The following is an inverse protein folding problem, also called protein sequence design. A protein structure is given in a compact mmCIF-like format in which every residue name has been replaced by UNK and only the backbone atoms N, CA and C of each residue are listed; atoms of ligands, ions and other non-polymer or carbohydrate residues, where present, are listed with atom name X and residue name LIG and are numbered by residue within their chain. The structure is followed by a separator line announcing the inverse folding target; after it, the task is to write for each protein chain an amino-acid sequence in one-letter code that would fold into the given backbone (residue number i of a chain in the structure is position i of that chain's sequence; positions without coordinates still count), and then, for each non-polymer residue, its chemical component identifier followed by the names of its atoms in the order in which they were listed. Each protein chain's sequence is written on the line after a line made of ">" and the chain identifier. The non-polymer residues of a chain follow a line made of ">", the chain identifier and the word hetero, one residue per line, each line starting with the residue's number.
data_IF_697701585534
#
_entry.id   IF_697701585534
#
_cell.length_a   1.000
_cell.length_b   1.000
_cell.length_c   1.000
_cell.angle_alpha   90.00
_cell.angle_beta   90.00
_cell.angle_gamma   90.00
#
_symmetry.space_group_name_H-M   'P 1'
#
loop_
_entity.id
_entity.type
_entity.pdbx_description
1 polymer ?
#
# COMPACT_ATOMS: atom_id res chain seq x y z
N UNK A 1 10.43 -2.31 -30.75
CA UNK A 1 9.26 -1.70 -32.16
C UNK A 1 9.70 -1.47 -33.48
N UNK A 2 10.50 -0.30 -33.45
CA UNK A 2 11.17 0.30 -34.47
C UNK A 2 11.97 -0.31 -35.33
N UNK A 3 13.06 -1.39 -35.05
CA UNK A 3 13.50 -2.43 -35.20
C UNK A 3 13.18 -3.46 -36.16
N UNK A 4 11.78 -3.60 -35.64
CA UNK A 4 11.04 -5.03 -36.26
C UNK A 4 10.64 -4.17 -37.34
N UNK A 5 10.08 -3.56 -37.35
CA UNK A 5 9.14 -2.58 -38.17
C UNK A 5 9.85 -2.40 -39.28
N UNK A 6 11.11 -1.67 -39.25
CA UNK A 6 12.30 -1.74 -40.02
C UNK A 6 12.76 -2.85 -41.05
N UNK A 7 12.93 -4.05 -40.42
CA UNK A 7 13.06 -4.87 -41.07
C UNK A 7 12.14 -6.30 -41.35
N UNK A 8 10.63 -5.56 -41.24
CA UNK A 8 9.26 -6.39 -41.95
C UNK A 8 8.87 -5.49 -42.71
N UNK A 9 9.20 -5.85 -43.98
CA UNK A 9 8.53 -5.19 -45.49
C UNK A 9 7.53 -5.68 -45.31
N UNK A 10 6.54 -5.45 -45.76
CA UNK A 10 5.20 -6.15 -45.90
C UNK A 10 5.42 -7.36 -46.89
N UNK A 11 5.17 -8.48 -46.01
CA UNK A 11 5.39 -10.13 -46.81
C UNK A 11 6.32 -10.35 -47.47
N UNK A 12 7.48 -10.31 -46.78
CA UNK A 12 8.68 -10.55 -47.38
C UNK A 12 9.62 -11.66 -46.23
N UNK A 13 9.49 -10.80 -45.44
CA UNK A 13 10.71 -11.19 -43.74
C UNK A 13 9.81 -10.76 -42.24
N UNK A 14 10.30 -11.97 -41.63
CA UNK A 14 10.21 -11.61 -40.35
C UNK A 14 11.34 -11.80 -39.57
N UNK A 15 11.29 -10.53 -39.11
CA UNK A 15 12.53 -10.42 -37.72
C UNK A 15 12.61 -11.17 -36.85
N UNK A 16 12.59 -12.68 -36.73
CA UNK A 16 12.66 -13.51 -35.50
C UNK A 16 12.99 -13.02 -34.06
N UNK A 17 14.41 -13.23 -34.79
CA UNK A 17 15.32 -12.68 -33.07
C UNK A 17 14.60 -12.00 -32.60
N UNK A 18 14.32 -10.42 -33.45
CA UNK A 18 14.11 -9.31 -32.51
C UNK A 18 12.92 -9.25 -32.30
N UNK A 19 11.78 -10.19 -32.48
CA UNK A 19 10.25 -10.64 -31.91
C UNK A 19 10.98 -11.28 -30.72
N UNK A 20 11.83 -12.42 -30.39
CA UNK A 20 11.94 -13.21 -29.45
C UNK A 20 12.18 -12.20 -28.16
N UNK A 21 13.10 -11.57 -28.46
CA UNK A 21 13.70 -10.02 -27.38
C UNK A 21 12.91 -9.10 -27.25
N UNK A 22 11.50 -9.02 -27.91
CA UNK A 22 10.95 -7.81 -27.66
C UNK A 22 9.76 -8.52 -26.56
N UNK A 23 9.44 -10.23 -27.06
CA UNK A 23 8.33 -11.21 -26.29
C UNK A 23 8.91 -11.35 -25.25
N UNK A 24 10.72 -11.27 -24.87
CA UNK A 24 11.32 -11.98 -23.44
C UNK A 24 11.41 -10.30 -22.56
N UNK A 25 11.28 -9.01 -22.74
CA UNK A 25 11.07 -8.29 -22.55
C UNK A 25 9.57 -7.93 -22.30
N UNK A 26 8.95 -8.12 -23.09
CA UNK A 26 7.41 -7.98 -22.59
C UNK A 26 7.25 -8.72 -21.23
N UNK A 27 7.71 -9.96 -21.37
CA UNK A 27 7.36 -10.81 -20.36
C UNK A 27 8.24 -10.54 -18.54
N UNK A 28 9.62 -10.27 -19.01
CA UNK A 28 10.00 -9.30 -18.08
C UNK A 28 9.64 -8.31 -17.66
N UNK A 29 9.04 -7.59 -18.19
CA UNK A 29 7.98 -6.31 -17.90
C UNK A 29 6.75 -6.69 -17.02
N UNK A 30 6.38 -7.43 -17.55
CA UNK A 30 4.73 -8.21 -17.17
C UNK A 30 4.85 -8.66 -15.53
N UNK A 31 6.54 -8.98 -15.35
CA UNK A 31 6.24 -9.43 -13.80
C UNK A 31 6.92 -8.14 -13.04
N UNK A 32 6.62 -6.68 -13.42
CA UNK A 32 6.83 -5.86 -12.77
C UNK A 32 5.35 -5.19 -12.28
N UNK A 33 4.84 -4.68 -13.48
CA UNK A 33 3.87 -4.08 -13.56
C UNK A 33 2.62 -4.94 -14.60
N UNK A 34 1.11 -4.55 -14.36
CA UNK A 34 0.57 -5.50 -14.85
C UNK A 34 0.37 -4.76 -16.79
N UNK A 35 0.11 -5.41 -17.38
CA UNK A 35 0.51 -5.34 -19.04
C UNK A 35 -0.54 -5.57 -19.78
N UNK A 36 -1.66 -5.07 -20.62
CA UNK A 36 -2.15 -5.61 -21.53
C UNK A 36 -1.52 -5.86 -23.10
N UNK A 37 -0.95 -6.74 -23.51
CA UNK A 37 -0.77 -6.43 -25.29
C UNK A 37 -1.50 -6.38 -26.38
N UNK A 38 -1.45 -5.42 -27.02
CA UNK A 38 -2.21 -5.13 -28.11
C UNK A 38 -1.10 -5.18 -29.34
N UNK A 39 -1.66 -5.85 -30.32
CA UNK A 39 -1.57 -6.59 -31.64
C UNK A 39 -1.33 -5.42 -32.74
N UNK A 40 -0.69 -4.54 -33.21
CA UNK A 40 -0.70 -3.91 -34.67
C UNK A 40 -0.60 -4.49 -35.58
N UNK A 41 -1.45 -3.46 -36.58
CA UNK A 41 -1.68 -4.52 -38.23
C UNK A 41 -0.12 -3.93 -38.63
N UNK A 42 1.11 -3.61 -38.22
CA UNK A 42 2.15 -3.13 -39.14
C UNK A 42 3.26 -4.27 -38.39
N UNK A 43 2.85 -5.14 -37.81
CA UNK A 43 3.92 -5.83 -36.72
C UNK A 43 4.49 -5.25 -35.21
N UNK A 44 4.30 -4.00 -35.21
CA UNK A 44 4.22 -3.94 -33.69
C UNK A 44 3.31 -4.14 -32.70
N UNK A 45 3.25 -3.62 -31.35
CA UNK A 45 3.09 -3.78 -30.79
C UNK A 45 2.78 -2.65 -29.61
N UNK A 46 1.55 -2.78 -28.51
CA UNK A 46 1.06 -1.61 -27.92
C UNK A 46 0.94 -2.51 -26.61
N UNK A 47 1.21 -1.57 -25.60
CA UNK A 47 1.42 -1.63 -23.92
C UNK A 47 0.81 -1.33 -23.54
N UNK A 48 -0.39 -1.59 -22.61
CA UNK A 48 -1.41 -0.94 -21.92
C UNK A 48 -1.63 -1.22 -20.66
N UNK A 49 -1.89 -0.50 -19.48
CA UNK A 49 -2.55 -1.20 -18.06
C UNK A 49 -4.37 -1.67 -18.57
N UNK A 50 -4.55 -2.29 -18.00
CA UNK A 50 -5.66 -2.81 -17.88
C UNK A 50 -6.87 -1.39 -18.08
N UNK A 51 -7.02 -0.54 -17.64
CA UNK A 51 -8.14 0.78 -18.05
C UNK A 51 -7.59 1.48 -19.71
N UNK A 52 -6.57 0.83 -20.23
CA UNK A 52 -6.30 1.15 -21.17
C UNK A 52 -5.29 2.14 -21.29
N UNK A 53 -4.46 2.52 -20.44
CA UNK A 53 -3.58 3.90 -20.34
C UNK A 53 -2.64 3.41 -20.78
N UNK A 54 -2.19 4.22 -22.13
CA UNK A 54 -0.72 3.69 -22.67
C UNK A 54 0.46 3.21 -21.90
N UNK A 55 1.75 2.54 -21.97
CA UNK A 55 2.70 2.53 -21.31
C UNK A 55 3.70 2.74 -22.49
N UNK A 56 3.61 1.92 -23.73
CA UNK A 56 4.25 1.81 -24.99
C UNK A 56 3.25 1.95 -25.89
N UNK A 57 2.64 2.89 -26.83
CA UNK A 57 2.27 2.96 -27.66
C UNK A 57 3.53 2.76 -29.26
N UNK A 58 3.13 1.61 -29.89
CA UNK A 58 4.14 1.32 -31.39
C UNK A 58 5.54 1.64 -31.06
N UNK A 59 6.08 2.93 -31.56
CA UNK A 59 8.06 3.27 -31.24
C UNK A 59 7.60 4.20 -29.84
N UNK A 60 6.58 4.90 -29.44
CA UNK A 60 6.25 5.71 -28.18
C UNK A 60 6.23 5.30 -27.12
N UNK A 61 6.92 5.36 -26.30
CA UNK A 61 7.49 4.89 -24.62
C UNK A 61 7.20 6.39 -24.10
N UNK A 62 5.83 6.12 -22.68
CA UNK A 62 5.49 6.61 -21.84
C UNK A 62 6.33 6.57 -20.85
N UNK A 63 6.84 7.68 -20.48
CA UNK A 63 7.88 7.24 -18.98
C UNK A 63 6.73 7.40 -17.67
N UNK A 64 7.21 6.49 -16.46
CA UNK A 64 7.12 6.73 -15.41
C UNK A 64 7.75 7.28 -14.45
N UNK A 65 7.26 8.17 -13.52
CA UNK A 65 7.98 9.39 -12.86
C UNK A 65 7.21 9.02 -11.37
N UNK A 66 8.13 9.26 -10.34
CA UNK A 66 7.17 9.55 -9.27
C UNK A 66 7.38 10.54 -8.13
N UNK A 67 6.12 10.81 -7.74
CA UNK A 67 5.99 12.57 -6.81
C UNK A 67 5.76 12.30 -5.56
N UNK A 68 6.25 12.76 -4.21
CA UNK A 68 5.30 12.42 -2.98
C UNK A 68 4.26 12.89 -2.94
N UNK A 69 3.59 12.03 -2.59
CA UNK A 69 1.59 12.26 -1.92
C UNK A 69 1.54 13.04 -0.46
N UNK A 70 1.40 13.83 0.12
CA UNK A 70 1.27 14.32 1.18
C UNK A 70 0.09 13.82 2.34
N UNK A 71 -0.72 13.39 1.30
CA UNK A 71 -1.87 12.88 1.72
C UNK A 71 -1.59 11.19 1.75
N UNK A 72 -0.64 10.72 1.98
CA UNK A 72 -0.25 9.39 1.95
C UNK A 72 1.08 9.28 2.58
N UNK A 73 1.43 10.10 3.86
CA UNK A 73 2.40 10.08 4.65
C UNK A 73 3.64 10.38 3.97
N UNK A 74 3.61 11.25 2.60
CA UNK A 74 4.38 11.28 1.72
C UNK A 74 5.32 10.48 0.97
N UNK A 75 4.67 9.23 1.15
CA UNK A 75 4.82 8.12 0.13
C UNK A 75 4.49 8.29 -1.34
N UNK A 76 5.53 8.42 -2.12
CA UNK A 76 5.70 7.73 -3.61
C UNK A 76 4.62 7.39 -4.39
N UNK A 77 3.83 8.13 -5.44
CA UNK A 77 3.22 7.89 -5.79
C UNK A 77 3.66 8.06 -6.94
N UNK A 78 3.16 7.05 -8.40
CA UNK A 78 3.21 6.82 -9.47
C UNK A 78 2.78 7.84 -11.00
N UNK A 79 3.36 7.92 -11.89
CA UNK A 79 2.98 8.60 -12.09
C UNK A 79 3.43 8.64 -13.51
N UNK A 80 2.76 8.74 -15.30
CA UNK A 80 2.70 8.77 -16.19
C UNK A 80 2.73 10.07 -16.94
N UNK A 81 3.61 10.46 -17.76
CA UNK A 81 3.59 11.75 -18.50
C UNK A 81 2.80 11.19 -19.70
N UNK A 82 1.59 11.74 -20.04
CA UNK A 82 0.58 11.77 -21.44
C UNK A 82 1.36 11.84 -22.72
N UNK A 83 2.41 12.19 -22.69
CA UNK A 83 2.84 12.52 -24.19
C UNK A 83 2.69 13.69 -24.43
N UNK A 84 1.54 14.70 -23.49
CA UNK A 84 1.75 16.27 -23.72
C UNK A 84 2.42 17.16 -22.99
N UNK A 85 3.24 16.73 -21.78
CA UNK A 85 3.71 16.66 -20.78
C UNK A 85 3.25 17.14 -19.02
N UNK A 86 1.91 16.20 -19.55
CA UNK A 86 1.23 16.32 -18.53
C UNK A 86 1.33 14.93 -17.73
N UNK A 87 1.91 15.32 -16.16
CA UNK A 87 1.52 14.07 -15.16
C UNK A 87 0.57 13.70 -14.46
N UNK A 88 0.13 12.29 -15.10
CA UNK A 88 -1.28 12.05 -14.25
C UNK A 88 -1.06 10.52 -13.36
N UNK A 89 -1.74 10.82 -12.33
CA UNK A 89 -1.40 10.12 -11.25
C UNK A 89 -2.17 8.33 -11.89
N UNK A 90 -1.19 7.70 -11.82
CA UNK A 90 -1.57 6.00 -11.97
C UNK A 90 -1.45 5.31 -10.93
N UNK A 91 -1.44 5.66 -9.11
CA UNK A 91 -0.70 4.72 -8.69
C UNK A 91 -2.15 3.31 -8.43
N UNK A 92 -3.28 3.87 -8.08
CA UNK A 92 -4.29 3.11 -8.34
C UNK A 92 -4.81 2.31 -9.31
N UNK A 93 -4.70 2.85 -10.09
CA UNK A 93 -4.86 1.99 -11.34
C UNK A 93 -3.80 0.90 -11.99
N UNK A 94 -2.74 1.16 -11.52
CA UNK A 94 -1.39 -0.30 -11.36
C UNK A 94 -2.18 -1.73 -10.59
N UNK A 95 -2.78 -2.98 -11.11
CA UNK A 95 -3.18 -3.41 -10.22
C UNK A 95 -2.79 -5.02 -10.09
N UNK A 96 -1.29 -4.97 -11.05
CA UNK A 96 -0.77 -6.21 -10.71
C UNK A 96 0.89 -5.86 -11.00
N UNK A 97 1.80 -6.96 -10.76
CA UNK A 97 3.16 -7.08 -10.84
C UNK A 97 3.88 -6.98 -9.40
N UNK A 98 5.07 -6.83 -9.45
CA UNK A 98 5.95 -6.47 -7.86
C UNK A 98 5.86 -5.15 -7.62
N UNK A 99 5.16 -4.05 -8.57
CA UNK A 99 5.23 -2.78 -7.98
C UNK A 99 3.79 -2.60 -7.30
N UNK A 100 2.56 -3.60 -7.81
CA UNK A 100 1.51 -3.40 -6.74
C UNK A 100 1.59 -4.33 -5.60
N UNK A 101 2.15 -4.78 -5.79
CA UNK A 101 2.51 -5.99 -4.28
C UNK A 101 3.28 -4.92 -2.97
N UNK A 102 4.45 -3.67 -3.66
CA UNK A 102 4.80 -2.62 -2.94
C UNK A 102 4.19 -1.46 -2.76
N UNK A 103 3.57 -1.42 -3.72
CA UNK A 103 2.31 -0.36 -2.94
C UNK A 103 1.64 -1.42 -1.61
N UNK A 104 1.22 -2.14 -2.07
CA UNK A 104 -0.13 -2.81 -0.91
C UNK A 104 0.99 -2.75 0.47
N UNK A 105 2.02 -3.53 0.08
CA UNK A 105 2.63 -3.48 1.26
C UNK A 105 2.51 -2.32 2.27
N UNK A 106 3.48 -0.86 1.26
CA UNK A 106 3.69 -0.14 1.76
C UNK A 106 2.83 0.71 2.63
N UNK A 107 1.59 0.83 1.69
CA UNK A 107 0.13 1.92 2.29
C UNK A 107 -0.74 1.37 2.50
N UNK A 108 -1.03 -0.59 2.94
CA UNK A 108 -2.14 -0.59 3.80
C UNK A 108 -1.53 -1.53 4.51
N UNK A 109 -0.91 -2.67 4.23
CA UNK A 109 -0.68 -3.42 5.12
C UNK A 109 0.58 -3.39 6.71
N UNK A 110 1.59 -2.53 6.11
CA UNK A 110 2.58 -1.93 6.81
C UNK A 110 1.66 -0.57 8.02
N UNK A 111 0.79 0.53 7.46
CA UNK A 111 0.26 1.14 8.05
C UNK A 111 -0.92 0.86 8.65
N UNK A 112 -1.59 -0.04 8.09
CA UNK A 112 -2.41 -0.77 9.41
C UNK A 112 -1.68 -1.69 10.52
N UNK A 113 -0.76 -2.31 10.11
CA UNK A 113 0.26 -2.55 11.55
C UNK A 113 0.84 -1.23 12.33
N UNK A 114 1.05 -0.33 12.11
CA UNK A 114 2.04 0.84 12.67
C UNK A 114 0.31 1.78 13.37
N UNK A 115 -0.71 1.58 12.95
CA UNK A 115 -1.60 2.77 13.42
C UNK A 115 -2.07 1.75 14.46
N UNK A 116 -2.13 0.33 14.38
CA UNK A 116 -2.71 -0.67 15.45
C UNK A 116 -1.66 -0.71 16.91
N UNK A 117 -0.48 -0.97 16.41
CA UNK A 117 0.86 -0.42 17.05
C UNK A 117 0.33 0.48 17.62
N UNK A 118 0.94 1.97 17.40
CA UNK A 118 0.77 3.21 17.71
C UNK A 118 -0.58 3.37 18.73
N UNK A 119 -1.93 2.88 18.34
CA UNK A 119 -3.25 2.77 19.24
C UNK A 119 -2.79 2.25 20.53
N UNK A 120 -2.32 1.49 20.56
CA UNK A 120 -1.86 -0.13 21.49
C UNK A 120 -0.82 1.18 22.58
N UNK A 121 0.18 1.52 21.97
CA UNK A 121 1.13 2.24 22.89
C UNK A 121 0.51 4.01 23.16
N UNK A 122 -0.76 4.33 22.55
CA UNK A 122 -1.55 5.32 22.95
C UNK A 122 -2.15 5.57 24.08
N UNK A 123 -3.40 3.92 24.02
CA UNK A 123 -3.97 3.78 25.39
C UNK A 123 -2.98 3.45 26.26
N UNK A 124 -2.21 2.50 26.46
CA UNK A 124 -0.94 2.40 27.42
C UNK A 124 -0.60 3.31 28.17
N UNK A 125 -0.56 4.32 27.60
CA UNK A 125 0.14 5.73 28.26
C UNK A 125 -0.97 6.00 28.95
N UNK A 126 -1.83 6.14 28.20
CA UNK A 126 -2.98 7.07 28.83
C UNK A 126 -3.52 6.24 29.90
N UNK A 127 -4.23 5.27 29.90
CA UNK A 127 -4.84 4.34 31.03
C UNK A 127 -3.66 4.09 32.85
N UNK A 128 -2.53 4.61 32.24
CA UNK A 128 -1.61 3.78 33.12
C UNK A 128 -1.34 5.03 33.74
N UNK A 129 -1.12 6.52 33.30
CA UNK A 129 -1.32 7.76 33.33
C UNK A 129 -2.81 8.19 34.49
N UNK A 130 -3.51 7.69 33.76
CA UNK A 130 -4.76 7.77 34.41
C UNK A 130 -4.84 7.58 35.76
N UNK A 131 -4.87 6.54 35.95
CA UNK A 131 -4.57 5.74 37.01
C UNK A 131 -2.98 5.82 38.22
N UNK A 132 -2.19 6.59 37.79
CA UNK A 132 -1.17 6.72 38.33
C UNK A 132 -1.21 8.39 39.05
N UNK A 133 -1.56 9.10 38.54
CA UNK A 133 -2.41 10.55 39.04
C UNK A 133 -2.88 10.54 40.15
N UNK A 134 -3.74 9.48 40.21
CA UNK A 134 -4.45 9.24 41.42
C UNK A 134 -3.90 8.78 42.87
N UNK A 135 -2.51 8.36 42.64
CA UNK A 135 -2.08 7.94 43.55
C UNK A 135 -1.43 8.60 44.05
N UNK A 136 -0.06 8.27 45.16
CA UNK A 136 0.95 8.96 45.87
C UNK A 136 2.14 8.90 45.78
N UNK A 137 3.07 9.41 45.79
CA UNK A 137 4.44 8.61 45.82
C UNK A 137 4.77 8.77 47.13
N UNK A 138 6.47 7.67 47.43
CA UNK A 138 6.49 8.00 48.96
C UNK A 138 7.61 9.20 49.05
N UNK A 139 7.21 10.49 48.80
CA UNK A 139 7.46 11.96 48.93
C UNK A 139 6.69 12.62 48.92
N UNK A 140 4.97 11.78 48.76
CA UNK A 140 3.89 12.58 48.91
C UNK A 140 3.17 13.24 47.94
N UNK A 141 4.13 13.33 46.67
CA UNK A 141 3.48 13.57 45.42
C UNK A 141 2.77 12.95 44.63
N UNK A 142 1.74 13.73 44.54
CA UNK A 142 0.74 13.36 43.02
C UNK A 142 0.01 14.15 42.43
N UNK A 143 -1.07 13.48 41.38
CA UNK A 143 -0.88 13.94 39.93
C UNK A 143 0.00 13.97 39.17
N UNK A 144 0.58 12.89 39.19
CA UNK A 144 1.91 13.33 37.96
C UNK A 144 2.04 12.28 37.30
N UNK A 145 2.52 12.17 35.68
CA UNK A 145 2.54 11.50 34.65
C UNK A 145 3.56 10.39 34.97
N UNK A 146 3.35 9.03 34.76
CA UNK A 146 4.39 8.08 34.93
C UNK A 146 4.89 8.18 33.35
N UNK A 147 4.18 8.69 32.14
CA UNK A 147 4.42 8.50 31.00
C UNK A 147 4.85 9.65 30.62
N UNK A 148 5.37 10.05 29.30
CA UNK A 148 5.34 11.33 28.70
C UNK A 148 4.21 11.23 28.03
N UNK A 149 2.85 12.58 28.32
CA UNK A 149 1.67 12.51 27.75
C UNK A 149 1.87 12.21 26.00
N UNK A 150 0.68 11.90 25.06
CA UNK A 150 1.09 12.18 24.15
C UNK A 150 0.63 12.87 23.45
N UNK A 151 1.00 14.07 22.28
CA UNK A 151 0.86 14.89 21.58
C UNK A 151 -0.59 15.00 20.81
N UNK A 152 -1.39 15.67 20.60
CA UNK A 152 -1.99 15.36 19.01
C UNK A 152 -1.86 15.61 18.28
N UNK A 153 -1.48 14.96 17.17
CA UNK A 153 -1.31 15.30 15.75
C UNK A 153 -2.67 15.11 14.75
N UNK A 154 -2.02 16.55 14.20
CA UNK A 154 -2.91 16.79 13.02
C UNK A 154 -2.27 16.87 11.56
N UNK A 155 -2.89 15.45 10.68
CA UNK A 155 -2.90 15.96 9.24
C UNK A 155 -3.86 16.48 8.19
N UNK A 156 -4.01 17.52 7.70
CA UNK A 156 -4.35 18.16 6.83
C UNK A 156 -4.22 17.29 5.29
N UNK A 157 -5.45 17.21 4.62
CA UNK A 157 -5.50 16.47 3.44
C UNK A 157 -4.64 17.50 2.79
N UNK A 158 -3.32 17.35 1.42
CA UNK A 158 -3.36 18.29 0.01
C UNK A 158 -4.02 18.33 -0.55
N UNK A 159 -5.38 17.88 -0.88
CA UNK A 159 -6.67 18.10 -1.47
C UNK A 159 -7.03 18.94 -1.12
N UNK A 160 -7.40 19.47 0.16
CA UNK A 160 -8.28 20.72 0.46
C UNK A 160 -8.28 21.69 -0.54
N UNK A 161 -9.06 22.15 -0.39
CA UNK A 161 -9.66 23.75 -2.07
C UNK A 161 -9.33 24.70 -0.41
N UNK A 162 -10.40 24.88 0.78
CA UNK A 162 -10.10 25.37 1.31
C UNK A 162 -8.79 25.96 1.84
N UNK A 163 -8.50 26.39 2.89
CA UNK A 163 -7.70 26.92 3.91
C UNK A 163 -7.64 26.72 5.37
N UNK A 164 -8.53 25.73 5.98
CA UNK A 164 -8.42 26.14 7.45
C UNK A 164 -7.38 25.26 8.27
N UNK A 165 -7.53 26.14 8.75
CA UNK A 165 -6.48 26.33 10.67
C UNK A 165 -7.41 25.47 11.62
N UNK A 166 -6.43 24.24 11.64
CA UNK A 166 -7.18 23.64 12.66
C UNK A 166 -5.99 23.51 13.88
N UNK A 167 -6.59 24.19 15.03
CA UNK A 167 -5.86 23.78 16.40
C UNK A 167 -6.78 22.69 17.59
N UNK A 168 -6.15 21.51 17.43
CA UNK A 168 -6.77 20.46 18.60
C UNK A 168 -5.28 20.51 19.25
N UNK A 169 -6.07 20.45 20.94
CA UNK A 169 -5.56 19.81 21.99
C UNK A 169 -6.44 19.34 22.97
N UNK A 170 -5.27 19.18 23.56
CA UNK A 170 -5.73 17.69 24.68
C UNK A 170 -6.28 18.50 25.89
N UNK A 171 -7.59 19.04 25.94
CA UNK A 171 -8.16 19.61 26.99
C UNK A 171 -8.24 19.00 28.20
N UNK A 172 -8.34 17.82 28.36
CA UNK A 172 -7.98 16.97 29.63
C UNK A 172 -7.32 15.42 29.36
N UNK A 173 -6.00 15.64 29.92
CA UNK A 173 -5.65 14.23 29.78
C UNK A 173 -5.90 13.08 30.33
N UNK A 174 -6.79 12.94 31.09
CA UNK A 174 -8.13 11.72 31.56
C UNK A 174 -8.96 11.17 30.66
N UNK A 175 -9.47 11.32 29.66
CA UNK A 175 -10.29 11.57 28.39
C UNK A 175 -10.20 11.86 27.29
N UNK A 176 -8.97 11.94 27.06
CA UNK A 176 -9.01 12.08 25.71
C UNK A 176 -8.71 10.46 24.99
N UNK A 177 -9.28 10.21 23.86
CA UNK A 177 -9.15 9.44 22.92
C UNK A 177 -7.86 9.01 22.56
N UNK A 178 -7.16 7.74 22.17
CA UNK A 178 -6.84 7.10 22.02
C UNK A 178 -7.21 6.72 19.84
N UNK A 179 -8.01 7.10 19.95
CA UNK A 179 -8.69 7.02 18.66
C UNK A 179 -8.75 7.56 17.95
N UNK A 180 -8.20 7.31 16.55
CA UNK A 180 -8.38 8.37 14.85
C UNK A 180 -9.74 8.62 14.70
N UNK A 181 -9.39 10.09 14.15
CA UNK A 181 -10.81 11.30 13.77
C UNK A 181 -10.18 11.77 12.67
N UNK A 182 -11.41 11.53 11.78
CA UNK A 182 -11.63 12.88 10.85
C UNK A 182 -13.03 13.67 10.88
N UNK A 183 -12.41 15.07 10.54
CA UNK A 183 -13.48 15.86 10.21
C UNK A 183 -13.23 15.59 9.14
N UNK A 184 -14.50 15.96 8.29
CA UNK A 184 -15.03 16.27 7.19
C UNK A 184 -16.01 17.72 6.96
N UNK A 185 -15.41 18.70 6.34
CA UNK A 185 -15.87 19.69 6.25
C UNK A 185 -17.53 19.51 5.51
N UNK A 186 -18.47 19.94 5.69
CA UNK A 186 -19.79 20.17 4.93
C UNK A 186 -19.91 21.40 4.49
N UNK A 187 -19.59 22.43 5.03
CA UNK A 187 -19.79 23.74 4.56
C UNK A 187 -18.56 24.86 5.61
N UNK A 188 -18.83 26.25 5.04
CA UNK A 188 -17.87 26.78 5.99
C UNK A 188 -18.11 26.56 7.38
N UNK A 189 -19.07 26.70 7.74
CA UNK A 189 -19.24 26.61 9.24
C UNK A 189 -20.16 24.77 9.66
N UNK A 190 -19.65 23.99 9.16
CA UNK A 190 -20.21 23.02 9.18
C UNK A 190 -19.45 21.59 8.64
N UNK A 191 -19.39 20.78 9.72
CA UNK A 191 -18.36 19.08 9.37
C UNK A 191 -19.09 18.13 9.87
N UNK A 192 -18.56 16.89 9.37
CA UNK A 192 -19.10 15.41 9.72
C UNK A 192 -17.46 15.20 10.43
N UNK A 193 -17.74 14.63 11.78
CA UNK A 193 -16.94 13.51 13.03
C UNK A 193 -17.12 12.03 12.06
N UNK A 194 -15.88 11.51 11.99
CA UNK A 194 -15.68 10.21 11.99
C UNK A 194 -14.88 9.65 12.89
N UNK A 195 -14.67 8.35 13.40
CA UNK A 195 -13.69 8.18 14.49
C UNK A 195 -13.46 6.90 13.60
N UNK A 196 -12.38 6.49 13.03
CA UNK A 196 -11.75 5.78 12.29
C UNK A 196 -11.01 4.30 12.71
N UNK A 197 -11.00 4.54 14.15
CA UNK A 197 -10.66 3.42 14.88
C UNK A 197 -11.75 2.06 14.90
N UNK A 198 -13.26 3.16 14.77
CA UNK A 198 -14.34 2.19 15.00
C UNK A 198 -15.19 1.77 13.62
N UNK A 199 -14.63 2.83 13.15
CA UNK A 199 -15.57 3.30 11.80
C UNK A 199 -16.91 3.66 12.00
N UNK A 200 -17.16 4.46 12.75
CA UNK A 200 -18.23 5.02 13.29
C UNK A 200 -18.81 6.48 12.68
N UNK A 201 -19.87 6.94 12.70
CA UNK A 201 -19.65 8.64 12.53
C UNK A 201 -20.16 9.03 14.09
N UNK A 202 -20.15 9.78 14.38
CA UNK A 202 -19.72 10.61 15.58
C UNK A 202 -20.99 11.68 15.33
N UNK A 203 -21.54 12.06 14.02
CA UNK A 203 -22.58 12.86 14.10
C UNK A 203 -21.76 14.17 13.34
N UNK A 204 -22.50 15.08 12.72
CA UNK A 204 -22.90 16.45 12.38
C UNK A 204 -22.66 17.51 13.47
N UNK A 205 -21.85 18.37 12.62
CA UNK A 205 -21.61 19.52 13.75
C UNK A 205 -21.59 20.81 12.99
N UNK A 206 -21.29 21.95 13.86
CA UNK A 206 -21.59 23.33 13.37
C UNK A 206 -20.45 23.76 14.56
N UNK A 207 -19.52 24.76 14.10
CA UNK A 207 -19.22 25.62 14.59
C UNK A 207 -18.66 27.23 14.05
N UNK A 208 -18.42 28.24 15.76
CA UNK A 208 -18.07 29.55 14.77
C UNK A 208 -16.83 29.49 14.75
N UNK A 209 -16.30 30.52 14.11
CA UNK A 209 -15.07 30.42 13.68
C UNK A 209 -13.92 31.31 14.38
N UNK A 210 -13.10 30.78 14.71
CA UNK A 210 -12.50 31.37 16.27
C UNK A 210 -12.49 31.23 17.54
N UNK A 211 -13.65 30.08 17.42
CA UNK A 211 -14.29 29.97 18.89
C UNK A 211 -13.76 28.76 19.58
N UNK A 212 -13.26 28.32 20.27
CA UNK A 212 -13.07 26.85 21.03
C UNK A 212 -14.02 26.39 21.33
N UNK A 213 -14.36 24.90 20.94
CA UNK A 213 -15.65 24.05 21.29
C UNK A 213 -14.89 22.25 21.57
N UNK A 214 -15.79 21.76 23.12
CA UNK A 214 -14.74 20.37 22.85
C UNK A 214 -15.97 19.38 22.48
N UNK A 215 -15.15 18.55 22.01
CA UNK A 215 -15.53 17.03 21.37
C UNK A 215 -16.06 16.20 22.37
N UNK A 216 -16.56 15.52 22.44
CA UNK A 216 -17.15 14.11 23.52
C UNK A 216 -16.06 13.83 24.20
N UNK A 217 -14.49 13.16 23.34
CA UNK A 217 -13.64 13.18 23.62
C UNK A 217 -12.69 13.50 23.89
N UNK A 218 -12.56 14.46 25.19
CA UNK A 218 -11.68 15.23 25.16
C UNK A 218 -10.70 16.39 24.53
N UNK A 219 -11.19 16.33 23.47
CA UNK A 219 -10.25 17.47 22.09
C UNK A 219 -10.73 18.64 22.20
N UNK A 220 -10.19 19.76 22.68
CA UNK A 220 -10.57 21.06 22.84
C UNK A 220 -10.34 21.27 21.19
N UNK A 221 -11.40 22.13 20.21
CA UNK A 221 -10.73 22.06 18.76
C UNK A 221 -10.94 23.70 18.01
N UNK A 222 -10.11 24.26 17.78
CA UNK A 222 -10.51 25.84 17.17
C UNK A 222 -9.93 25.75 15.54
N UNK A 223 -11.14 26.04 14.76
CA UNK A 223 -10.82 26.52 13.47
C UNK A 223 -10.97 27.58 13.02
N UNK A 224 -10.29 28.19 12.52
CA UNK A 224 -10.22 29.72 12.10
C UNK A 224 -9.71 29.13 10.27
N UNK A 225 -9.81 30.90 9.56
CA UNK A 225 -9.88 30.69 8.39
C UNK A 225 -11.21 29.95 7.29
N UNK A 226 -11.03 29.38 6.24
CA UNK A 226 -12.28 29.14 5.12
C UNK A 226 -11.76 27.65 4.88
N UNK A 227 -12.91 27.28 5.36
CA UNK A 227 -13.18 25.84 4.83
C UNK A 227 -14.04 25.58 3.41
N UNK A 228 -13.40 24.42 2.83
CA UNK A 228 -14.40 24.05 1.57
C UNK A 228 -14.94 22.87 2.03
N UNK A 229 -16.33 22.50 1.17
CA UNK A 229 -17.04 21.81 1.23
C UNK A 229 -16.13 19.87 0.68
N UNK A 230 -16.04 19.07 1.39
CA UNK A 230 -15.48 18.05 0.93
C UNK A 230 -13.96 18.14 1.86
N UNK A 231 -12.96 19.07 2.20
CA UNK A 231 -12.17 19.40 2.87
C UNK A 231 -11.76 18.80 4.43
N UNK A 232 -10.92 17.47 4.41
CA UNK A 232 -10.49 16.75 5.48
C UNK A 232 -9.10 17.16 6.09
N UNK A 233 -9.73 16.81 7.86
CA UNK A 233 -8.68 17.11 8.59
C UNK A 233 -8.73 15.36 9.32
N UNK A 234 -7.54 14.67 9.73
CA UNK A 234 -7.14 13.74 10.25
C UNK A 234 -6.54 14.14 11.64
N UNK A 235 -7.16 13.61 12.83
CA UNK A 235 -6.24 14.45 14.35
C UNK A 235 -6.30 12.62 14.96
N UNK A 236 -5.05 12.46 15.58
CA UNK A 236 -5.12 11.66 17.15
C UNK A 236 -4.27 11.59 17.79
N UNK A 237 -4.26 11.15 19.73
CA UNK A 237 -3.36 11.11 20.21
C UNK A 237 -2.63 9.48 20.09
N UNK A 238 -2.62 9.02 19.52
CA UNK A 238 -1.96 7.78 19.21
C UNK A 238 -0.99 7.69 17.82
N UNK A 239 -1.12 8.78 16.94
CA UNK A 239 -0.10 8.48 16.16
C UNK A 239 1.07 9.15 16.39
N UNK A 240 2.13 8.34 15.91
CA UNK A 240 3.86 7.97 16.80
C UNK A 240 3.63 7.19 18.04
N UNK A 241 2.59 7.21 19.26
CA UNK A 241 2.95 7.18 20.11
C UNK A 241 4.02 5.71 20.90
N UNK A 242 3.52 4.71 20.08
CA UNK A 242 4.59 3.90 20.10
C UNK A 242 5.92 4.23 19.97
N UNK A 243 6.58 5.11 19.25
CA UNK A 243 7.78 5.26 18.94
C UNK A 243 8.13 6.54 19.66
N UNK A 244 7.36 7.19 20.56
CA UNK A 244 7.51 8.10 21.28
C UNK A 244 7.45 7.96 23.03
N UNK A 245 6.34 6.65 23.07
CA UNK A 245 6.45 6.40 24.11
C UNK A 245 7.80 6.28 25.14
N UNK A 246 7.89 7.01 26.32
CA UNK A 246 9.38 7.37 27.17
C UNK A 246 8.49 7.55 28.99
N UNK A 247 9.34 7.11 29.63
CA UNK A 247 9.06 7.37 31.02
C UNK A 247 9.21 8.90 31.13
N UNK A 248 7.99 9.67 32.04
CA UNK A 248 8.68 11.16 32.25
C UNK A 248 9.58 11.11 32.60
N UNK A 249 10.09 12.81 32.87
CA UNK A 249 11.59 13.54 33.28
C UNK A 249 10.67 13.67 34.56
N UNK A 250 9.99 13.72 35.26
CA UNK A 250 9.42 13.86 36.64
C UNK A 250 9.62 12.52 37.75
N UNK A 251 9.59 11.16 36.63
CA UNK A 251 9.69 10.15 37.42
C UNK A 251 11.44 9.71 37.42
N UNK A 252 12.27 9.71 36.36
CA UNK A 252 13.26 9.61 35.77
C UNK A 252 14.39 9.90 37.20
N UNK A 253 14.25 11.54 37.33
CA UNK A 253 14.73 12.08 38.11
C UNK A 253 14.35 12.28 39.57
N UNK A 254 13.17 11.52 39.79
CA UNK A 254 12.96 11.11 41.66
C UNK A 254 11.99 9.95 41.46
N UNK A 255 12.67 8.95 41.80
CA UNK A 255 11.98 7.54 41.69
C UNK A 255 11.02 7.59 43.01
N UNK A 256 10.48 8.64 43.82
CA UNK A 256 10.11 8.58 44.86
C UNK A 256 8.55 9.19 44.59
N UNK A 257 8.76 9.42 43.58
CA UNK A 257 7.37 9.99 43.08
C UNK A 257 6.72 9.06 42.13
N UNK A 258 6.92 8.03 42.29
CA UNK A 258 6.26 6.95 41.35
C UNK A 258 4.94 6.78 42.33
N UNK A 259 4.00 6.65 42.12
CA UNK A 259 2.36 6.99 42.79
C UNK A 259 1.53 5.62 42.90
N UNK A 260 2.65 5.46 43.54
CA UNK A 260 2.44 3.85 44.22
C UNK A 260 1.01 3.08 45.30
N UNK A 261 0.75 4.17 46.06
CA UNK A 261 0.01 4.59 46.97
C UNK A 261 -1.58 5.16 46.58
N UNK A 262 -2.32 4.63 47.10
CA UNK A 262 -3.55 5.16 46.53
C UNK A 262 -4.59 5.88 47.35
N UNK A 263 -4.33 5.56 49.21
CA UNK A 263 -4.97 6.55 49.99
C UNK A 263 -3.76 7.55 50.91
N UNK A 264 -2.84 6.65 50.27
CA UNK A 264 -1.14 7.62 51.06
C UNK A 264 0.02 7.15 50.53
N UNK A 265 0.89 7.89 50.59
CA UNK A 265 2.31 7.47 50.23
C UNK A 265 2.53 6.23 51.38
N UNK A 266 3.43 4.78 50.97
CA UNK A 266 4.04 3.89 51.19
C UNK A 266 2.92 3.13 50.86
N UNK A 267 1.79 2.78 51.09
CA UNK A 267 0.46 1.90 50.41
C UNK A 267 0.75 1.21 49.13
N UNK A 268 0.39 -0.34 48.56
CA UNK A 268 0.91 -0.57 47.21
C UNK A 268 -0.55 -0.46 46.40
N UNK A 269 -1.59 0.14 47.16
CA UNK A 269 -2.91 0.15 46.20
C UNK A 269 -3.13 0.89 45.06
N UNK A 270 -2.50 1.56 44.37
CA UNK A 270 -2.29 2.11 43.31
C UNK A 270 -1.66 1.20 42.34
N UNK A 271 -0.29 0.60 42.92
CA UNK A 271 0.25 -0.26 41.86
C UNK A 271 -0.53 -1.37 41.68
N UNK A 272 -1.64 -2.28 42.50
CA UNK A 272 -2.62 -3.15 42.10
C UNK A 272 -3.43 -2.51 41.52
N UNK A 273 -4.22 -1.43 41.46
CA UNK A 273 -5.16 -0.64 40.34
C UNK A 273 -4.42 -0.83 38.94
N UNK A 274 -3.21 -0.50 38.47
CA UNK A 274 -2.49 -0.56 37.37
C UNK A 274 -1.76 -2.02 37.01
N UNK A 275 -1.59 -3.09 37.94
CA UNK A 275 -1.44 -4.34 37.67
C UNK A 275 -2.85 -4.90 36.90
N UNK A 276 -3.92 -4.45 37.77
CA UNK A 276 -5.54 -4.64 37.31
C UNK A 276 -5.77 -4.20 36.09
N UNK A 277 -5.15 -3.41 35.12
CA UNK A 277 -5.26 -3.08 33.72
C UNK A 277 -5.22 -4.16 32.67
N UNK A 278 -4.38 -5.09 33.21
CA UNK A 278 -4.14 -6.53 32.23
C UNK A 278 -5.35 -7.40 32.00
N UNK A 279 -5.90 -7.13 32.69
CA UNK A 279 -7.35 -7.87 32.91
C UNK A 279 -8.68 -6.91 31.79
N UNK A 280 -8.20 -5.41 32.14
CA UNK A 280 -8.67 -4.35 32.42
C UNK A 280 -9.17 -3.75 30.11
N UNK A 281 -10.61 -4.19 29.91
CA UNK A 281 -11.26 -3.83 28.45
C UNK A 281 -10.84 -2.62 28.00
N UNK A 282 -10.02 -2.39 28.02
CA UNK A 282 -9.45 -0.68 27.55
C UNK A 282 -10.12 -0.41 25.95
N UNK A 283 -10.06 -1.02 25.04
CA UNK A 283 -9.99 -1.17 23.86
C UNK A 283 -11.52 -1.37 23.65
N UNK A 284 -12.59 -0.44 23.03
CA UNK A 284 -13.78 -0.41 22.97
C UNK A 284 -14.20 -0.27 21.64
N UNK A 285 -14.40 -1.28 20.92
CA UNK A 285 -15.69 -1.37 19.67
C UNK A 285 -14.63 -0.99 18.87
N UNK A 286 -13.41 -1.41 18.71
CA UNK A 286 -11.90 -1.03 17.64
C UNK A 286 -12.52 -2.51 16.84
N UNK A 287 -12.42 -1.97 15.50
CA UNK A 287 -12.51 -2.58 14.03
C UNK A 287 -11.37 -3.29 13.69
N UNK A 288 -11.34 -4.53 14.22
CA UNK A 288 -10.08 -5.15 13.21
C UNK A 288 -10.46 -6.39 12.00
N UNK A 289 -9.90 -6.78 10.85
CA UNK A 289 -10.49 -7.51 10.51
C UNK A 289 -11.23 -9.04 10.18
N UNK A 290 -11.25 -9.27 11.78
CA UNK A 290 -12.07 -10.36 12.26
C UNK A 290 -13.45 -9.92 12.96
N UNK A 291 -13.86 -8.31 12.82
CA UNK A 291 -14.92 -8.01 13.13
C UNK A 291 -14.54 -6.58 14.78
N UNK A 292 -15.52 -5.55 14.99
CA UNK A 292 -15.94 -4.73 15.86
C UNK A 292 -16.16 -5.79 16.87
N UNK A 293 -15.17 -5.21 18.35
CA UNK A 293 -14.92 -5.88 19.31
C UNK A 293 -14.32 -5.42 20.70
N UNK A 294 -14.45 -5.44 21.94
CA UNK A 294 -13.68 -5.09 22.96
C UNK A 294 -12.71 -5.97 23.79
N UNK A 295 -11.63 -5.18 23.93
CA UNK A 295 -10.20 -6.10 23.97
C UNK A 295 -9.40 -5.52 25.35
N UNK A 296 -8.76 -6.32 25.97
CA UNK A 296 -7.27 -6.14 26.35
C UNK A 296 -6.89 -5.85 25.83
N UNK A 297 -5.28 -5.14 26.18
CA UNK A 297 -4.25 -5.23 26.07
C UNK A 297 -3.32 -6.28 25.15
N UNK A 298 -3.47 -7.09 26.01
CA UNK A 298 -3.21 -8.61 25.84
C UNK A 298 -3.86 -9.27 24.48
N UNK A 299 -5.34 -9.51 24.27
CA UNK A 299 -6.25 -9.42 23.60
C UNK A 299 -6.34 -8.92 22.22
N UNK A 300 -5.62 -7.36 22.43
CA UNK A 300 -5.42 -6.73 21.16
C UNK A 300 -4.35 -7.08 20.68
N UNK A 301 -3.09 -6.95 21.57
CA UNK A 301 -1.86 -7.41 20.89
C UNK A 301 -2.10 -8.56 20.38
N UNK A 302 -2.48 -9.82 20.42
CA UNK A 302 -2.41 -10.88 19.76
C UNK A 302 -3.36 -10.75 18.69
N UNK A 303 -4.25 -10.31 18.51
CA UNK A 303 -5.16 -10.15 17.30
C UNK A 303 -4.61 -9.10 16.62
N UNK A 304 -3.30 -8.41 16.43
CA UNK A 304 -2.69 -8.02 15.35
C UNK A 304 -1.67 -8.74 15.03
N UNK A 305 -1.14 -9.80 15.83
CA UNK A 305 -0.02 -10.66 15.87
C UNK A 305 -1.08 -11.90 14.92
N UNK A 306 -2.19 -12.23 14.97
CA UNK A 306 -2.65 -13.32 14.11
C UNK A 306 -3.00 -12.57 12.95
N UNK A 307 -3.64 -11.29 12.90
CA UNK A 307 -3.89 -10.99 11.55
C UNK A 307 -2.22 -10.78 10.75
N UNK A 308 -1.32 -10.46 11.11
CA UNK A 308 0.03 -10.82 10.34
C UNK A 308 0.07 -12.38 9.91
N UNK A 309 -0.46 -12.86 11.24
CA UNK A 309 -0.07 -14.21 10.45
C UNK A 309 -0.97 -15.06 9.65
N UNK A 310 -2.21 -14.58 9.91
CA UNK A 310 -3.33 -15.13 8.84
C UNK A 310 -2.75 -14.16 7.33
N UNK A 311 -2.56 -13.00 7.20
CA UNK A 311 -2.44 -11.99 5.97
C UNK A 311 -0.74 -13.09 5.09
N UNK A 312 0.31 -12.93 6.06
CA UNK A 312 1.14 -13.44 5.23
C UNK A 312 0.86 -15.36 5.18
N UNK A 313 0.26 -15.88 5.95
CA UNK A 313 -0.20 -17.08 5.51
C UNK A 313 -1.17 -17.39 4.20
N UNK A 314 -2.62 -16.46 3.84
CA UNK A 314 -3.28 -16.17 3.18
C UNK A 314 -2.30 -15.89 1.60
N UNK A 315 -1.07 -14.87 1.51
CA UNK A 315 -0.27 -14.10 0.60
C UNK A 315 0.46 -15.70 -0.01
N UNK A 316 1.03 -16.12 1.37
CA UNK A 316 2.17 -17.36 0.74
C UNK A 316 1.27 -18.26 0.28
N UNK A 317 -0.21 -18.71 0.47
CA UNK A 317 -1.18 -19.63 0.07
C UNK A 317 -1.17 -18.98 -1.65
N UNK A 318 -1.90 -17.79 -1.40
CA UNK A 318 -1.97 -17.42 -2.84
C UNK A 318 -0.51 -17.62 -3.95
N UNK A 319 0.48 -17.13 -3.37
CA UNK A 319 1.79 -17.24 -4.05
C UNK A 319 2.04 -18.62 -4.75
N UNK A 320 1.80 -19.34 -3.52
CA UNK A 320 1.81 -20.99 -4.16
C UNK A 320 1.18 -21.39 -5.98
N UNK A 321 -0.10 -20.47 -5.15
CA UNK A 321 -1.25 -21.19 -6.24
C UNK A 321 -1.14 -20.72 -7.51
N UNK A 322 -0.18 -19.31 -7.95
CA UNK A 322 -0.41 -18.63 -8.84
C UNK A 322 1.40 -19.15 -9.56
N UNK A 323 2.29 -20.05 -8.31
CA UNK A 323 3.31 -20.70 -9.28
C UNK A 323 2.98 -21.61 -9.68
N UNK A 324 1.83 -22.82 -9.52
CA UNK A 324 1.48 -23.74 -9.89
C UNK A 324 0.90 -23.53 -11.21
N UNK A 325 -0.16 -21.90 -11.52
CA UNK A 325 -0.94 -21.85 -12.70
C UNK A 325 0.22 -21.43 -13.87
N UNK A 326 1.53 -21.05 -13.18
CA UNK A 326 2.24 -20.47 -14.06
C UNK A 326 3.29 -21.66 -14.80
N UNK A 327 3.25 -22.68 -14.06
CA UNK A 327 4.09 -23.86 -14.44
C UNK A 327 3.26 -24.77 -15.13
N UNK A 328 1.78 -24.61 -15.34
CA UNK A 328 0.59 -25.13 -16.51
C UNK A 328 0.97 -24.26 -17.84
N UNK A 329 1.38 -23.03 -17.11
CA UNK A 329 0.47 -22.20 -18.23
C UNK A 329 1.90 -22.64 -19.31
N UNK A 330 3.14 -22.32 -18.72
CA UNK A 330 4.83 -22.82 -19.50
C UNK A 330 4.60 -23.98 -19.78
N UNK A 331 4.12 -25.14 -19.07
CA UNK A 331 4.23 -26.30 -19.86
C UNK A 331 2.73 -26.71 -21.46
N UNK A 332 1.95 -25.92 -21.28
CA UNK A 332 1.42 -25.29 -22.37
C UNK A 332 2.06 -24.79 -23.25
N UNK A 333 2.46 -23.83 -23.00
CA UNK A 333 2.83 -22.95 -24.04
C UNK A 333 4.27 -23.66 -24.50
N UNK A 334 5.12 -24.61 -24.23
CA UNK A 334 6.41 -25.31 -24.23
C UNK A 334 5.51 -26.86 -25.15
N UNK A 335 4.54 -27.61 -24.90
CA UNK A 335 3.93 -28.52 -25.67
C UNK A 335 3.12 -27.78 -27.13
N UNK A 336 2.60 -26.41 -27.04
CA UNK A 336 2.08 -26.05 -28.69
C UNK A 336 3.24 -25.29 -28.94
N UNK A 337 4.50 -24.52 -28.38
CA UNK A 337 5.49 -23.55 -29.02
C UNK A 337 6.47 -24.44 -28.92
N UNK A 338 6.99 -25.59 -28.53
CA UNK A 338 8.11 -26.28 -28.44
C UNK A 338 8.47 -26.62 -29.73
N UNK A 339 9.83 -26.65 -29.71
CA UNK A 339 10.13 -27.00 -31.65
C UNK A 339 10.93 -28.86 -31.02
N UNK A 340 9.70 -29.73 -31.51
CA UNK A 340 10.68 -30.70 -31.26
C UNK A 340 11.80 -31.22 -32.14
N UNK A 341 12.83 -31.74 -31.36
CA UNK A 341 14.38 -32.09 -32.19
C UNK A 341 14.17 -33.45 -33.55
N UNK A 342 13.12 -34.22 -32.83
CA UNK A 342 13.17 -35.58 -33.84
C UNK A 342 12.07 -34.78 -35.02
N UNK A 343 10.98 -33.70 -35.09
CA UNK A 343 10.26 -32.92 -36.22
C UNK A 343 11.43 -32.57 -37.07
N UNK A 344 12.16 -31.29 -36.53
CA UNK A 344 13.01 -30.60 -37.25
C UNK A 344 13.85 -31.68 -37.55
N UNK A 345 14.49 -32.83 -37.45
CA UNK A 345 15.24 -33.51 -38.13
C UNK A 345 14.71 -34.59 -38.94
N UNK A 346 13.42 -34.44 -38.89
CA UNK A 346 12.37 -35.44 -40.36
C UNK A 346 12.26 -34.30 -41.01
N UNK A 347 11.83 -33.17 -40.77
CA UNK A 347 11.95 -32.17 -41.92
C UNK A 347 13.61 -31.25 -42.63
N UNK A 348 14.54 -31.65 -41.65
CA UNK A 348 16.38 -31.48 -42.25
C UNK A 348 16.46 -32.43 -43.17
N UNK A 349 15.78 -33.60 -42.65
CA UNK A 349 15.93 -35.16 -43.65
C UNK A 349 15.29 -35.07 -44.84
N UNK A 350 13.91 -34.73 -44.96
CA UNK A 350 12.96 -33.95 -45.97
C UNK A 350 13.64 -32.80 -46.78
N UNK A 351 14.16 -31.90 -46.22
CA UNK A 351 15.01 -30.98 -46.99
C UNK A 351 15.83 -31.50 -47.73
N UNK A 352 16.86 -32.14 -47.40
CA UNK A 352 18.37 -32.08 -47.69
C UNK A 352 17.65 -33.61 -49.16
N UNK A 353 16.67 -34.50 -48.76
CA UNK A 353 15.95 -35.31 -49.93
C UNK A 353 15.31 -34.44 -51.12
N UNK A 354 14.87 -33.71 -50.35
CA UNK A 354 14.32 -32.61 -51.54
C UNK A 354 15.52 -31.70 -52.28
N UNK A 355 16.46 -31.22 -51.86
CA UNK A 355 17.63 -30.64 -52.62
C UNK A 355 18.13 -31.26 -53.24
N UNK A 356 18.48 -33.03 -52.69
CA UNK A 356 19.40 -33.51 -53.20
C UNK A 356 18.51 -34.12 -54.45
N UNK A 357 16.97 -34.13 -54.63
CA UNK A 357 16.35 -34.83 -55.82
C UNK A 357 16.40 -33.78 -56.66
N UNK A 358 16.08 -32.34 -56.24
CA UNK A 358 16.50 -30.95 -57.18
C UNK A 358 17.53 -31.01 -57.57
N UNK A 359 19.01 -31.40 -57.34
CA UNK A 359 19.85 -31.65 -57.50
C UNK A 359 20.11 -32.20 -59.18
N UNK A 360 19.50 -33.33 -58.72
CA UNK A 360 19.49 -34.70 -59.80
C UNK A 360 18.94 -34.25 -60.76
N UNK A 361 17.76 -33.51 -60.85
CA UNK A 361 16.59 -33.06 -61.90
C UNK A 361 17.16 -32.24 -62.51
N UNK A 362 18.18 -31.52 -61.97
CA UNK A 362 19.07 -29.67 -62.75
C UNK A 362 20.23 -30.97 -63.32
N UNK A 363 20.49 -32.06 -62.93
CA UNK A 363 21.47 -32.45 -63.89
C UNK A 363 20.71 -33.58 -64.72
N UNK A 364 19.71 -33.60 -65.06
CA UNK A 364 18.95 -34.72 -65.87
C UNK A 364 18.15 -33.31 -66.91
N UNK A 365 17.96 -32.31 -66.62
CA UNK A 365 17.73 -31.60 -67.47
C UNK A 365 18.94 -31.13 -68.19
N UNK A 366 20.23 -31.05 -67.27
CA UNK A 366 21.58 -30.17 -68.08
C UNK A 366 21.52 -31.46 -69.06
N UNK A 367 21.41 -32.59 -68.72
CA UNK A 367 21.45 -34.05 -69.55
C UNK A 367 21.03 -33.70 -70.91
N UNK A 368 19.67 -33.24 -71.09
CA UNK A 368 18.69 -33.14 -71.81
C UNK A 368 19.03 -32.05 -72.40
N UNK A 369 19.76 -30.76 -72.13
CA UNK A 369 20.12 -29.74 -72.87
C UNK A 369 20.92 -30.33 -73.38
N UNK A 370 22.07 -30.78 -72.89
CA UNK A 370 23.02 -31.09 -74.20
C UNK A 370 23.09 -32.06 -74.96
N UNK A 371 22.02 -33.31 -74.98
CA UNK A 371 21.55 -34.18 -75.50
C UNK A 371 21.03 -33.52 -77.04
N UNK A 372 20.25 -32.20 -76.75
CA UNK A 372 18.97 -31.47 -77.81
C UNK A 372 20.42 -30.54 -78.28
N UNK A 373 21.36 -30.22 -77.71
CA UNK A 373 22.67 -29.23 -78.36
C UNK A 373 23.67 -30.29 -79.15
N UNK A 374 23.78 -31.44 -79.22
CA UNK A 374 24.28 -32.19 -80.14
C UNK A 374 23.35 -33.30 -80.84
N UNK A 375 22.28 -32.84 -81.34
CA UNK A 375 21.51 -32.47 -82.85
C UNK A 375 21.22 -31.88 -83.30
#
# INVERSE_FOLDING_TARGET
>A
NQQIHAAEPPGQYKANDLRDNRDRLVKELSKKIDTQLVSESDGQISLTLKNGTALVLKDRVFELSTSANGNNKSFKDIHINDGTGALINITSLIQGGALRGRLDMRDTEVESILDKTNLLGGAFVQEFNRIHREGYGLDGSSGLDFFTPNDVTIKTNTNNQGAPIISIVNASPTTVSPDEFEITFTSNNGFTLKNLTTNMSEGSFTFVEGTTFNLKNGFAVTITGVAASGDKVEFSTSNNAASLMSVSSAITSNTQKIAAGNTRSGDGGNALQIAALQDSLVFNSVTLQSGSGTYTFDEFYNAVVATIGINSFSAQSTLRQQEGVMLQLNSRRESNSGVSIDEEMIKMIKFQQAYNASARIISVVDEMLDTLNRM
#
